data_IF_967171083081
#
_entry.id   IF_967171083081
#
_cell.length_a   1.000
_cell.length_b   1.000
_cell.length_c   1.000
_cell.angle_alpha   90.00
_cell.angle_beta   90.00
_cell.angle_gamma   90.00
#
_symmetry.space_group_name_H-M   'P 1'
#
loop_
_entity.id
_entity.type
_entity.pdbx_description
1 polymer ?
#
# COMPACT_ATOMS: atom_id res chain seq x y z
N UNK A 1 -14.87 46.17 48.58
CA UNK A 1 -14.71 44.67 47.61
C UNK A 1 -15.62 44.05 47.92
N UNK A 2 -16.84 43.71 47.39
CA UNK A 2 -17.47 42.35 47.35
C UNK A 2 -16.93 41.28 46.82
N UNK A 3 -17.00 40.20 47.90
CA UNK A 3 -16.70 38.99 47.39
C UNK A 3 -17.65 38.23 46.78
N UNK A 4 -17.20 37.73 45.36
CA UNK A 4 -17.99 37.14 44.52
C UNK A 4 -17.71 35.49 45.14
N UNK A 5 -18.60 35.35 45.54
CA UNK A 5 -18.91 33.79 46.53
C UNK A 5 -18.96 32.75 44.55
N UNK A 6 -17.95 32.24 43.96
CA UNK A 6 -17.68 31.24 43.53
C UNK A 6 -18.66 29.59 44.13
N UNK A 7 -20.11 29.64 43.15
CA UNK A 7 -20.51 28.43 43.20
C UNK A 7 -19.79 27.27 43.04
N UNK A 8 -19.30 26.46 44.00
CA UNK A 8 -18.65 25.10 43.65
C UNK A 8 -19.60 24.18 42.63
N UNK A 9 -19.05 23.14 41.95
CA UNK A 9 -19.66 22.20 41.31
C UNK A 9 -20.62 21.14 42.56
N UNK A 10 -21.35 20.90 42.17
CA UNK A 10 -22.03 19.93 43.01
C UNK A 10 -21.91 18.29 42.63
N UNK A 11 -21.61 17.30 43.33
CA UNK A 11 -21.69 15.50 43.25
C UNK A 11 -22.04 15.31 41.92
N UNK A 12 -23.55 15.97 42.37
CA UNK A 12 -24.38 15.41 40.97
C UNK A 12 -24.08 15.83 39.72
N UNK A 13 -23.59 16.87 39.56
CA UNK A 13 -23.11 17.76 38.41
C UNK A 13 -21.70 16.71 37.88
N UNK A 14 -20.98 16.58 38.60
CA UNK A 14 -19.63 15.83 38.12
C UNK A 14 -20.06 13.83 37.76
N UNK A 15 -21.10 13.43 38.65
CA UNK A 15 -21.90 12.37 38.22
C UNK A 15 -22.50 12.22 36.52
N UNK A 16 -22.91 13.32 36.85
CA UNK A 16 -23.29 13.56 35.23
C UNK A 16 -22.68 13.39 34.00
N UNK A 17 -21.66 14.66 34.32
CA UNK A 17 -20.75 14.57 33.45
C UNK A 17 -20.00 13.24 33.09
N UNK A 18 -19.39 12.62 33.75
CA UNK A 18 -18.58 11.50 33.62
C UNK A 18 -19.58 10.33 33.44
N UNK A 19 -20.76 10.32 33.27
CA UNK A 19 -21.74 9.64 32.42
C UNK A 19 -22.11 9.38 31.50
N UNK A 20 -21.91 10.97 30.76
CA UNK A 20 -22.11 11.70 29.89
C UNK A 20 -21.18 11.80 28.53
N UNK A 21 -19.68 11.29 29.20
CA UNK A 21 -18.56 11.43 28.58
C UNK A 21 -18.13 9.96 28.33
N UNK A 22 -19.02 8.89 29.33
CA UNK A 22 -18.66 7.35 29.04
C UNK A 22 -19.25 6.92 27.85
N UNK A 23 -20.62 8.08 28.01
CA UNK A 23 -21.72 7.17 26.33
C UNK A 23 -20.92 7.87 25.48
N UNK A 24 -20.69 9.32 25.32
CA UNK A 24 -19.96 9.72 23.87
C UNK A 24 -18.54 9.18 23.60
N UNK A 25 -18.25 8.39 24.54
CA UNK A 25 -16.32 7.84 24.30
C UNK A 25 -17.22 6.89 23.67
N UNK A 26 -18.09 5.76 23.86
CA UNK A 26 -18.36 4.48 23.21
C UNK A 26 -19.00 5.04 21.87
N UNK A 27 -19.74 6.22 21.77
CA UNK A 27 -20.50 6.40 20.14
C UNK A 27 -19.12 6.42 19.14
N UNK A 28 -17.92 7.33 19.65
CA UNK A 28 -17.38 7.26 18.85
C UNK A 28 -16.56 6.21 18.78
N UNK A 29 -16.05 5.76 19.59
CA UNK A 29 -14.90 4.45 19.10
C UNK A 29 -15.81 3.14 17.97
N UNK A 30 -17.30 3.60 17.98
CA UNK A 30 -18.01 2.56 17.26
C UNK A 30 -18.11 3.00 15.92
N UNK A 31 -18.26 4.74 16.26
CA UNK A 31 -17.76 5.46 14.59
C UNK A 31 -16.50 5.47 13.66
N UNK A 32 -15.60 5.54 14.60
CA UNK A 32 -14.21 5.20 14.10
C UNK A 32 -14.49 3.92 13.58
N UNK A 33 -14.02 3.80 12.33
CA UNK A 33 -13.62 1.92 11.51
C UNK A 33 -12.20 2.03 11.79
N UNK A 34 -11.88 1.30 12.75
CA UNK A 34 -9.99 1.30 12.37
C UNK A 34 -9.58 0.10 10.78
N UNK A 35 -10.72 -0.72 10.91
CA UNK A 35 -9.95 -1.51 10.32
C UNK A 35 -9.84 -1.30 8.34
N UNK A 36 -11.11 -0.09 8.67
CA UNK A 36 -10.86 0.82 7.03
C UNK A 36 -9.89 1.62 7.12
N UNK A 37 -9.31 2.55 7.72
CA UNK A 37 -8.30 3.45 7.82
C UNK A 37 -7.26 2.34 7.74
N UNK A 38 -6.94 1.40 8.44
CA UNK A 38 -5.82 0.49 7.90
C UNK A 38 -5.42 -0.05 6.71
N UNK A 39 -6.96 -0.68 5.96
CA UNK A 39 -6.76 -0.91 4.94
C UNK A 39 -6.91 0.30 3.70
N UNK A 40 -6.87 1.67 3.92
CA UNK A 40 -7.10 2.61 3.26
C UNK A 40 -5.20 2.94 2.93
N UNK A 41 -4.27 2.68 4.29
CA UNK A 41 -3.20 3.45 4.44
C UNK A 41 -2.23 1.95 3.48
N UNK A 42 -2.94 0.77 3.78
CA UNK A 42 -2.35 -0.52 2.89
C UNK A 42 -2.12 0.02 1.35
N UNK A 43 -3.97 0.35 0.73
CA UNK A 43 -4.05 0.13 -0.76
C UNK A 43 -3.07 1.99 -0.98
N UNK A 44 -3.02 3.41 0.35
CA UNK A 44 -1.96 3.97 -0.63
C UNK A 44 -0.59 3.87 -0.63
N UNK A 45 0.05 2.63 0.27
CA UNK A 45 0.89 1.93 -0.09
C UNK A 45 1.23 0.92 -0.95
N UNK A 46 0.44 0.59 -1.41
CA UNK A 46 -0.03 -0.37 -3.14
C UNK A 46 0.32 0.63 -4.04
N UNK A 47 -0.43 1.78 -3.85
CA UNK A 47 -0.41 2.60 -4.98
C UNK A 47 1.39 3.07 -5.32
N UNK A 48 1.55 3.55 -4.32
CA UNK A 48 2.93 4.07 -4.43
C UNK A 48 3.90 2.75 -4.58
N UNK A 49 3.53 1.84 -4.75
CA UNK A 49 4.53 0.83 -4.63
C UNK A 49 4.61 0.26 -6.38
N UNK A 50 3.20 0.35 -6.58
CA UNK A 50 2.76 -0.02 -8.31
C UNK A 50 3.76 0.98 -9.55
N UNK A 51 3.31 2.70 -8.74
CA UNK A 51 4.00 3.57 -9.40
C UNK A 51 5.39 3.39 -9.13
N UNK A 52 6.04 3.15 -7.93
CA UNK A 52 7.82 2.93 -7.95
C UNK A 52 8.40 1.73 -8.84
N UNK A 53 7.43 0.62 -8.84
CA UNK A 53 7.62 -0.75 -10.14
C UNK A 53 7.68 -0.19 -11.35
N UNK A 54 6.42 0.56 -11.95
CA UNK A 54 6.48 0.83 -13.19
C UNK A 54 7.40 2.28 -13.63
N UNK A 55 7.66 3.13 -12.84
CA UNK A 55 8.81 4.23 -13.27
C UNK A 55 10.29 3.38 -13.11
N UNK A 56 10.76 2.24 -12.38
CA UNK A 56 11.97 1.55 -12.54
C UNK A 56 11.88 0.78 -13.74
N UNK A 57 10.85 0.20 -13.93
CA UNK A 57 10.86 -0.62 -15.54
C UNK A 57 10.97 0.40 -16.38
N UNK A 58 10.44 2.02 -16.76
CA UNK A 58 10.61 3.16 -17.52
C UNK A 58 11.74 3.34 -17.74
N UNK A 59 12.40 3.49 -16.24
CA UNK A 59 13.79 4.54 -16.11
C UNK A 59 14.88 3.56 -17.06
N UNK A 60 14.79 1.86 -16.48
CA UNK A 60 15.50 1.12 -17.51
C UNK A 60 15.35 1.07 -19.29
N UNK A 61 13.46 1.08 -19.25
CA UNK A 61 13.37 1.67 -21.26
C UNK A 61 14.18 2.47 -21.53
N UNK A 62 14.09 3.58 -21.28
CA UNK A 62 14.94 4.68 -21.51
C UNK A 62 16.77 5.01 -21.65
N UNK A 63 17.14 3.84 -20.52
CA UNK A 63 18.48 3.69 -20.57
C UNK A 63 18.69 2.75 -21.62
N UNK A 64 17.91 2.17 -21.95
CA UNK A 64 18.11 0.39 -22.60
C UNK A 64 17.42 1.00 -24.20
N UNK A 65 17.18 2.04 -24.86
CA UNK A 65 16.99 2.16 -26.16
C UNK A 65 15.56 1.47 -26.49
N UNK A 66 14.87 1.80 -25.65
CA UNK A 66 13.64 1.87 -25.31
C UNK A 66 13.14 0.18 -25.05
N UNK A 67 14.04 -0.58 -24.94
CA UNK A 67 13.67 -2.23 -24.49
C UNK A 67 13.47 -2.23 -23.47
N UNK A 68 12.01 -2.85 -22.82
CA UNK A 68 11.79 -3.60 -21.36
C UNK A 68 12.54 -4.95 -21.31
N UNK A 69 12.68 -5.23 -19.96
CA UNK A 69 13.31 -6.91 -19.60
C UNK A 69 12.31 -7.30 -20.15
N UNK A 70 13.24 -8.36 -20.71
CA UNK A 70 12.45 -9.57 -21.87
C UNK A 70 12.04 -10.56 -20.32
N UNK A 71 11.86 -10.58 -19.38
CA UNK A 71 11.44 -11.31 -17.99
C UNK A 71 9.79 -10.56 -17.83
N UNK A 72 9.46 -9.70 -18.62
CA UNK A 72 7.70 -9.25 -18.37
C UNK A 72 7.53 -10.05 -19.54
N UNK A 73 6.12 -10.86 -19.20
CA UNK A 73 4.92 -10.89 -19.74
C UNK A 73 3.85 -10.95 -20.19
N UNK A 74 3.46 -11.04 -21.46
CA UNK A 74 2.30 -10.71 -22.10
C UNK A 74 0.86 -11.16 -20.77
N UNK A 75 0.96 -11.42 -20.09
CA UNK A 75 -0.22 -12.31 -18.49
C UNK A 75 0.54 -11.51 -17.61
N UNK A 76 -0.55 -11.11 -16.72
CA UNK A 76 -0.87 -10.54 -15.30
C UNK A 76 0.24 -11.82 -14.57
N UNK A 77 1.50 -11.59 -14.14
CA UNK A 77 2.08 -12.74 -13.51
C UNK A 77 3.12 -12.21 -11.97
N UNK A 78 2.88 -12.97 -10.97
CA UNK A 78 3.63 -11.61 -9.76
C UNK A 78 5.07 -11.66 -9.61
N UNK A 79 5.70 -11.10 -8.86
CA UNK A 79 7.07 -10.69 -9.55
C UNK A 79 7.62 -11.51 -8.46
N UNK A 80 8.46 -11.67 -8.45
CA UNK A 80 9.69 -12.08 -7.76
C UNK A 80 10.20 -11.21 -6.39
N UNK A 81 10.64 -10.93 -5.88
CA UNK A 81 11.03 -10.73 -4.36
C UNK A 81 12.50 -10.72 -4.73
N UNK A 82 13.22 -9.40 -4.76
CA UNK A 82 14.77 -9.19 -4.66
C UNK A 82 15.63 -9.96 -4.33
N UNK A 83 16.93 -10.84 -4.32
CA UNK A 83 17.48 -11.47 -4.06
C UNK A 83 16.97 -12.92 -3.81
N UNK A 84 15.45 -13.14 -3.98
CA UNK A 84 14.81 -14.62 -3.76
C UNK A 84 16.07 -15.86 -4.50
N UNK A 85 15.99 -16.38 -3.75
CA UNK A 85 17.06 -17.66 -4.91
C UNK A 85 16.03 -18.63 -5.61
N UNK A 86 14.86 -18.38 -5.78
CA UNK A 86 13.86 -19.20 -6.88
C UNK A 86 13.25 -18.19 -7.20
N UNK A 87 13.03 -18.25 -8.43
CA UNK A 87 11.90 -17.24 -8.94
C UNK A 87 10.68 -18.10 -10.14
N UNK A 88 11.18 -19.67 -10.28
CA UNK A 88 10.10 -20.27 -10.65
C UNK A 88 8.52 -19.54 -10.52
N UNK A 89 8.06 -19.64 -12.38
CA UNK A 89 6.84 -19.44 -12.38
C UNK A 89 6.14 -17.60 -11.77
N UNK A 90 7.43 -16.84 -11.56
CA UNK A 90 7.26 -15.73 -11.48
C UNK A 90 8.21 -14.96 -11.90
N UNK A 91 7.63 -13.34 -11.94
CA UNK A 91 8.61 -12.48 -12.78
C UNK A 91 9.56 -11.91 -12.20
N UNK A 92 11.01 -12.30 -13.06
CA UNK A 92 12.10 -11.52 -12.20
C UNK A 92 12.68 -10.61 -12.64
N UNK A 93 12.92 -9.18 -11.85
CA UNK A 93 13.31 -7.96 -11.98
C UNK A 93 14.67 -8.06 -11.70
N UNK A 94 15.65 -8.79 -11.74
CA UNK A 94 17.05 -8.22 -11.23
C UNK A 94 17.93 -7.82 -11.99
N UNK A 95 17.26 -7.54 -13.06
CA UNK A 95 18.10 -6.65 -14.42
C UNK A 95 17.98 -4.63 -13.54
N UNK A 96 16.33 -5.07 -12.82
CA UNK A 96 16.68 -3.50 -12.49
C UNK A 96 16.86 -2.82 -11.00
N UNK A 97 16.92 -4.37 -10.67
CA UNK A 97 17.56 -3.96 -9.03
C UNK A 97 18.95 -4.66 -8.80
N UNK A 98 19.95 -5.30 -9.74
CA UNK A 98 20.94 -5.52 -9.59
C UNK A 98 22.31 -4.80 -8.78
N UNK A 99 22.22 -3.79 -9.80
CA UNK A 99 22.70 -2.30 -9.40
C UNK A 99 22.50 -1.17 -8.76
N UNK A 100 21.01 -1.14 -8.30
CA UNK A 100 20.43 -0.58 -7.21
C UNK A 100 20.34 0.80 -7.66
N UNK A 101 20.44 0.71 -9.56
CA UNK A 101 20.29 2.05 -10.34
C UNK A 101 19.33 2.50 -10.61
N UNK A 102 18.27 2.01 -10.42
CA UNK A 102 16.73 1.86 -10.65
C UNK A 102 15.69 2.33 -9.57
N UNK A 103 16.16 1.09 -8.47
CA UNK A 103 15.39 0.66 -7.59
C UNK A 103 16.16 -0.40 -7.12
N UNK A 104 16.41 0.20 -5.38
CA UNK A 104 16.98 -0.42 -4.46
C UNK A 104 16.41 -2.39 -4.44
N UNK A 105 15.56 -2.42 -3.98
CA UNK A 105 14.61 -3.49 -4.23
C UNK A 105 12.57 -3.41 -4.74
N UNK A 106 12.63 -4.49 -5.27
CA UNK A 106 10.95 -4.63 -5.03
C UNK A 106 10.25 -4.57 -3.93
N UNK A 107 9.27 -3.38 -4.09
CA UNK A 107 8.37 -3.28 -2.96
C UNK A 107 7.41 -4.52 -3.06
N UNK A 108 7.41 -4.56 -1.31
CA UNK A 108 6.43 -6.34 -0.95
C UNK A 108 5.34 -5.88 -0.64
N UNK A 109 3.81 -6.26 -1.07
CA UNK A 109 2.63 -6.00 -0.73
C UNK A 109 2.49 -6.15 1.14
N UNK A 110 1.99 -5.21 1.78
CA UNK A 110 2.44 -4.81 3.24
C UNK A 110 1.31 -6.59 3.76
N UNK A 111 0.55 -7.05 3.43
CA UNK A 111 0.14 -8.68 3.35
C UNK A 111 0.78 -9.39 2.47
N UNK A 112 2.35 -9.45 2.21
CA UNK A 112 3.00 -10.64 1.79
C UNK A 112 2.51 -10.59 0.23
N UNK A 113 3.79 -11.43 -0.79
CA UNK A 113 3.24 -12.01 -1.59
C UNK A 113 2.34 -13.31 -1.88
N UNK A 114 1.43 -13.72 -3.23
CA UNK A 114 0.83 -15.18 -2.90
C UNK A 114 1.67 -16.16 -2.74
N UNK A 115 2.91 -15.74 -3.82
CA UNK A 115 3.96 -16.99 -3.73
C UNK A 115 5.15 -16.61 -2.77
N UNK A 116 5.49 -17.85 -1.88
CA UNK A 116 6.55 -17.29 -0.64
C UNK A 116 7.84 -16.90 -1.31
N UNK A 117 8.44 -16.57 -2.67
CA UNK A 117 9.31 -15.65 -2.91
C UNK A 117 8.71 -14.50 -3.97
N UNK A 118 6.59 -14.48 -4.00
CA UNK A 118 6.07 -13.36 -4.22
C UNK A 118 6.30 -11.97 -4.05
N UNK A 119 6.11 -11.26 -4.49
CA UNK A 119 5.77 -9.94 -3.68
C UNK A 119 4.06 -9.28 -3.80
N UNK A 120 2.93 -10.10 -4.19
CA UNK A 120 1.83 -9.67 -4.22
C UNK A 120 1.72 -8.58 -5.12
N UNK A 121 2.51 -8.03 -5.88
CA UNK A 121 2.34 -7.73 -7.09
C UNK A 121 2.60 -8.08 -8.30
N UNK A 122 1.67 -8.10 -9.46
CA UNK A 122 1.29 -8.65 -10.98
C UNK A 122 1.87 -7.26 -12.04
N UNK A 123 3.00 -8.12 -12.97
CA UNK A 123 3.11 -6.93 -14.10
C UNK A 123 2.86 -7.64 -15.40
N UNK A 124 2.75 -6.81 -16.24
CA UNK A 124 2.25 -7.73 -17.60
C UNK A 124 2.67 -6.27 -18.62
N UNK A 125 3.27 -6.58 -20.24
CA UNK A 125 2.71 -6.16 -20.87
C UNK A 125 2.29 -6.20 -22.52
N UNK A 126 1.64 -5.31 -22.96
CA UNK A 126 0.70 -5.57 -23.81
C UNK A 126 1.62 -5.82 -25.20
N UNK A 127 1.32 -5.72 -26.19
CA UNK A 127 1.44 -5.69 -27.84
C UNK A 127 2.23 -4.55 -28.51
N UNK A 128 1.95 -3.38 -27.45
CA UNK A 128 2.60 -1.89 -28.04
C UNK A 128 3.55 -1.76 -26.94
N UNK A 129 3.75 -2.37 -26.02
CA UNK A 129 5.40 -2.45 -24.75
C UNK A 129 4.64 -1.70 -23.58
N UNK A 130 3.11 -1.42 -23.25
CA UNK A 130 2.69 -0.73 -22.26
C UNK A 130 2.72 -1.57 -21.28
N UNK A 131 3.39 -1.37 -20.08
CA UNK A 131 3.67 -1.94 -18.88
C UNK A 131 2.39 -1.93 -18.02
N UNK A 132 1.75 -2.93 -17.37
CA UNK A 132 0.89 -2.41 -16.58
C UNK A 132 1.45 -3.47 -14.95
N UNK A 133 1.33 -2.43 -14.41
CA UNK A 133 1.45 -2.83 -12.65
C UNK A 133 -0.04 -2.74 -11.79
N UNK A 134 -0.06 -4.11 -11.38
CA UNK A 134 -1.47 -4.31 -10.49
C UNK A 134 -1.06 -4.61 -8.80
N UNK A 135 -1.98 -4.11 -8.51
CA UNK A 135 -1.61 -4.63 -6.79
C UNK A 135 -3.16 -5.93 -6.49
N UNK A 136 -3.32 -6.30 -7.31
CA UNK A 136 -4.68 -7.48 -7.05
C UNK A 136 -5.25 -7.98 -5.55
N UNK A 137 -4.50 -7.44 -4.39
CA UNK A 137 -5.00 -7.62 -2.95
C UNK A 137 -5.51 -6.09 -2.36
N UNK A 138 -5.64 -5.78 -3.24
CA UNK A 138 -6.22 -4.28 -2.84
C UNK A 138 -7.84 -4.30 -1.96
N UNK A 139 -7.86 -3.16 -1.40
CA UNK A 139 -8.53 -3.89 0.08
C UNK A 139 -9.57 -3.16 -0.42
N UNK A 140 -10.92 -2.82 -0.07
CA UNK A 140 -12.53 -2.21 -0.16
C UNK A 140 -12.91 -2.17 -1.50
N UNK A 141 -12.76 -2.99 -2.35
CA UNK A 141 -13.34 -3.19 -3.26
C UNK A 141 -12.71 -2.26 -4.48
N UNK A 142 -11.48 -1.57 -4.26
CA UNK A 142 -10.86 -0.68 -5.21
C UNK A 142 -9.86 -1.64 -6.33
N UNK A 143 -9.76 -0.74 -7.28
CA UNK A 143 -8.62 -1.50 -8.25
C UNK A 143 -7.51 -0.70 -8.35
N UNK A 144 -6.00 -1.12 -7.99
CA UNK A 144 -5.03 -0.41 -8.51
C UNK A 144 -4.43 -1.09 -9.06
N UNK A 145 -3.98 -0.20 -10.30
CA UNK A 145 -3.13 -0.04 -11.26
C UNK A 145 -2.48 0.86 -12.18
N UNK A 146 -1.67 0.73 -12.80
CA UNK A 146 -0.80 1.82 -13.19
C UNK A 146 -0.11 0.89 -14.56
N UNK A 147 -0.66 2.14 -15.31
CA UNK A 147 -0.44 1.38 -17.31
C UNK A 147 0.85 2.74 -17.88
N UNK A 148 1.88 2.65 -18.24
CA UNK A 148 2.65 3.39 -18.59
C UNK A 148 2.77 3.05 -20.16
#
# INVERSE_FOLDING_TARGET
MRAVHKKGFTLLEILLVVAAIGILAGIVIVAINPARQLAQTRNANRSSAVDTILNAVWQYAIDNNGNLPDTIPNTPTEICKTGASDCTGLVDLSVITSSGRYIPSIPIDPQGGTAANGTGYTISKDANNRVTVSAPKAELGVTITATK
#
